data_IF_806461637955
#
_entry.id   IF_806461637955
#
_cell.length_a   1.000
_cell.length_b   1.000
_cell.length_c   1.000
_cell.angle_alpha   90.00
_cell.angle_beta   90.00
_cell.angle_gamma   90.00
#
_symmetry.space_group_name_H-M   'P 1'
#
loop_
_entity.id
_entity.type
_entity.pdbx_description
1 polymer ?
#
# COMPACT_ATOMS: atom_id res chain seq x y z
N UNK A 1 -70.08 9.35 -18.08
CA UNK A 1 -69.04 8.36 -18.46
C UNK A 1 -68.09 8.34 -19.00
N UNK A 2 -67.26 9.29 -19.46
CA UNK A 2 -65.90 9.36 -19.87
C UNK A 2 -64.83 9.34 -19.00
N UNK A 3 -65.24 9.91 -17.54
CA UNK A 3 -64.40 10.07 -16.94
C UNK A 3 -64.16 8.16 -16.21
N UNK A 4 -65.09 7.52 -16.49
CA UNK A 4 -65.21 6.05 -15.97
C UNK A 4 -64.41 5.08 -16.81
N UNK A 5 -63.66 6.06 -17.94
CA UNK A 5 -63.49 4.99 -19.13
C UNK A 5 -61.71 5.41 -18.87
N UNK A 6 -61.63 6.63 -18.62
CA UNK A 6 -60.20 7.23 -17.85
C UNK A 6 -59.57 6.16 -16.73
N UNK A 7 -60.46 5.72 -15.97
CA UNK A 7 -59.61 5.21 -14.74
C UNK A 7 -59.59 3.80 -15.28
N UNK A 8 -60.54 3.23 -15.75
CA UNK A 8 -60.35 1.60 -16.27
C UNK A 8 -58.77 1.40 -17.25
N UNK A 9 -59.06 2.82 -18.11
CA UNK A 9 -57.68 2.33 -18.89
C UNK A 9 -55.93 2.68 -18.36
N UNK A 10 -55.88 3.69 -17.44
CA UNK A 10 -55.34 4.10 -16.07
C UNK A 10 -54.72 2.97 -15.58
N UNK A 11 -55.92 2.23 -15.09
CA UNK A 11 -55.82 1.04 -14.14
C UNK A 11 -55.07 -0.14 -14.83
N UNK A 12 -55.27 -0.34 -16.16
CA UNK A 12 -55.14 -1.25 -17.17
C UNK A 12 -52.83 -1.16 -17.61
N UNK A 13 -52.76 0.20 -17.56
CA UNK A 13 -51.65 0.62 -17.79
C UNK A 13 -51.11 0.37 -16.82
N UNK A 14 -51.39 0.71 -15.89
CA UNK A 14 -50.58 0.14 -14.25
C UNK A 14 -50.40 -0.92 -14.58
N UNK A 15 -50.96 -2.22 -14.32
CA UNK A 15 -51.20 -3.52 -13.69
C UNK A 15 -50.24 -3.76 -15.26
N UNK A 16 -49.88 -3.32 -16.12
CA UNK A 16 -49.74 -4.14 -17.47
C UNK A 16 -47.98 -3.27 -17.68
N UNK A 17 -47.32 -2.49 -16.80
CA UNK A 17 -46.34 -1.48 -16.17
C UNK A 17 -45.64 -2.88 -15.04
N UNK A 18 -45.90 -3.17 -14.46
CA UNK A 18 -45.71 -4.20 -13.16
C UNK A 18 -45.56 -5.44 -13.90
N UNK A 19 -45.93 -5.94 -15.18
CA UNK A 19 -46.30 -7.34 -15.26
C UNK A 19 -44.76 -7.99 -16.13
N UNK A 20 -44.64 -6.26 -16.96
CA UNK A 20 -43.47 -6.15 -17.57
C UNK A 20 -41.93 -6.10 -17.52
N UNK A 21 -42.10 -6.37 -16.03
CA UNK A 21 -40.68 -5.77 -15.30
C UNK A 21 -40.70 -7.47 -14.71
N UNK A 22 -40.59 -8.30 -15.57
CA UNK A 22 -40.05 -9.84 -14.46
C UNK A 22 -38.39 -8.89 -13.97
N UNK A 23 -38.58 -9.37 -12.32
CA UNK A 23 -36.97 -9.03 -11.99
C UNK A 23 -36.39 -10.25 -12.79
N UNK A 24 -35.44 -9.70 -13.53
CA UNK A 24 -34.19 -9.93 -13.73
C UNK A 24 -33.70 -11.19 -12.67
N UNK A 25 -34.21 -12.25 -12.41
CA UNK A 25 -33.48 -13.19 -11.83
C UNK A 25 -32.02 -13.10 -11.69
N UNK A 26 -31.35 -12.41 -10.93
CA UNK A 26 -29.96 -12.34 -10.93
C UNK A 26 -29.76 -13.70 -11.01
N UNK A 27 -29.04 -14.56 -12.09
CA UNK A 27 -29.03 -15.85 -12.19
C UNK A 27 -27.80 -16.03 -11.85
N UNK A 28 -28.39 -17.20 -10.21
CA UNK A 28 -27.32 -17.73 -9.51
C UNK A 28 -26.21 -18.15 -10.56
N UNK A 29 -25.15 -18.05 -11.45
CA UNK A 29 -24.89 -19.13 -12.87
C UNK A 29 -23.37 -18.71 -12.71
N UNK A 30 -22.84 -18.64 -11.12
CA UNK A 30 -21.82 -18.78 -10.87
C UNK A 30 -21.64 -20.14 -9.99
N UNK A 31 -21.71 -21.62 -9.91
CA UNK A 31 -20.97 -22.58 -9.07
C UNK A 31 -19.86 -21.97 -7.67
N UNK A 32 -20.61 -21.45 -6.92
CA UNK A 32 -19.62 -20.36 -5.83
C UNK A 32 -18.51 -21.60 -5.65
N UNK A 33 -18.67 -22.59 -5.16
CA UNK A 33 -18.04 -23.69 -4.55
C UNK A 33 -16.72 -24.11 -5.65
N UNK A 34 -17.21 -24.01 -7.24
CA UNK A 34 -16.49 -24.23 -8.66
C UNK A 34 -15.77 -23.28 -8.51
N UNK A 35 -16.03 -22.31 -8.58
CA UNK A 35 -14.95 -20.76 -8.52
C UNK A 35 -14.12 -20.53 -7.58
N UNK A 36 -14.58 -20.74 -6.10
CA UNK A 36 -13.73 -21.26 -5.51
C UNK A 36 -12.57 -21.99 -5.22
N UNK A 37 -12.57 -22.77 -5.81
CA UNK A 37 -11.61 -23.49 -6.13
C UNK A 37 -10.50 -23.85 -6.83
N UNK A 38 -11.21 -23.17 -8.11
CA UNK A 38 -10.39 -22.48 -9.21
C UNK A 38 -9.72 -21.19 -8.84
N UNK A 39 -9.87 -20.50 -8.04
CA UNK A 39 -9.38 -18.69 -7.43
C UNK A 39 -8.35 -19.76 -6.53
N UNK A 40 -8.93 -20.49 -5.87
CA UNK A 40 -7.99 -20.88 -4.63
C UNK A 40 -6.51 -21.58 -5.46
N UNK A 41 -7.00 -22.54 -6.71
CA UNK A 41 -5.96 -22.64 -7.64
C UNK A 41 -5.22 -21.77 -8.16
N UNK A 42 -5.60 -20.98 -8.56
CA UNK A 42 -4.95 -19.80 -9.18
C UNK A 42 -3.62 -19.14 -8.08
N UNK A 43 -4.42 -18.59 -6.97
CA UNK A 43 -3.75 -17.94 -5.32
C UNK A 43 -2.58 -18.96 -5.39
N UNK A 44 -2.88 -20.41 -5.32
CA UNK A 44 -1.75 -21.17 -4.73
C UNK A 44 -0.91 -21.26 -6.14
N UNK A 45 -0.24 -20.98 -7.22
CA UNK A 45 0.24 -21.25 -8.56
C UNK A 45 1.02 -19.72 -8.56
N UNK A 46 0.12 -18.01 -8.03
CA UNK A 46 0.61 -17.13 -8.03
C UNK A 46 1.46 -17.34 -6.56
N UNK A 47 0.93 -17.88 -5.45
CA UNK A 47 2.07 -17.70 -4.37
C UNK A 47 3.29 -18.67 -4.57
N UNK A 48 3.42 -19.83 -5.08
CA UNK A 48 4.20 -20.54 -5.34
C UNK A 48 5.31 -19.60 -6.13
N UNK A 49 4.69 -19.02 -7.57
CA UNK A 49 5.65 -18.10 -8.74
C UNK A 49 5.91 -17.02 -7.50
N UNK A 50 5.76 -16.43 -7.05
CA UNK A 50 6.17 -15.14 -5.80
C UNK A 50 6.81 -16.15 -5.12
N UNK A 51 7.10 -17.01 -4.66
CA UNK A 51 8.25 -17.67 -3.27
C UNK A 51 9.42 -18.01 -4.35
N UNK A 52 8.93 -18.29 -5.57
CA UNK A 52 10.32 -18.66 -6.41
C UNK A 52 11.57 -17.29 -7.04
N UNK A 53 10.08 -16.46 -7.08
CA UNK A 53 10.98 -15.22 -7.23
C UNK A 53 11.48 -14.58 -6.54
N UNK A 54 10.80 -14.49 -4.97
CA UNK A 54 11.65 -13.96 -3.65
C UNK A 54 12.91 -15.01 -3.39
N UNK A 55 12.70 -16.12 -3.96
CA UNK A 55 13.65 -16.98 -3.49
C UNK A 55 15.31 -16.59 -4.47
N UNK A 56 14.95 -16.35 -5.70
CA UNK A 56 15.49 -15.95 -6.97
C UNK A 56 16.31 -14.73 -6.35
N UNK A 57 15.72 -14.06 -6.04
CA UNK A 57 16.23 -12.23 -5.43
C UNK A 57 16.79 -11.97 -4.19
N UNK A 58 16.76 -13.33 -3.47
CA UNK A 58 17.28 -13.38 -2.22
C UNK A 58 18.80 -14.15 -2.51
N UNK A 59 19.07 -14.35 -3.30
CA UNK A 59 20.65 -14.77 -4.11
C UNK A 59 20.87 -16.35 -3.17
N UNK A 60 20.17 -16.91 -2.91
CA UNK A 60 20.12 -18.26 -2.17
C UNK A 60 19.43 -18.97 -2.94
N UNK A 61 20.52 -19.99 -4.19
CA UNK A 61 19.86 -20.36 -5.05
C UNK A 61 19.48 -21.83 -4.30
N UNK A 62 18.17 -21.83 -5.08
CA UNK A 62 17.16 -23.00 -3.99
C UNK A 62 17.94 -24.15 -3.87
N UNK A 63 18.64 -24.98 -2.65
CA UNK A 63 19.32 -26.48 -2.71
C UNK A 63 17.50 -27.00 -2.62
N UNK A 64 18.23 -28.19 -3.76
CA UNK A 64 16.07 -28.78 -4.62
C UNK A 64 15.81 -29.85 -2.70
N UNK A 65 14.78 -29.10 -2.37
CA UNK A 65 14.13 -29.76 -0.83
C UNK A 65 13.77 -28.77 -0.42
N UNK A 66 14.21 -27.68 0.11
CA UNK A 66 13.59 -26.79 1.25
C UNK A 66 12.49 -25.44 0.54
N UNK A 67 11.26 -26.12 1.53
CA UNK A 67 9.93 -25.13 0.41
C UNK A 67 10.19 -23.95 1.86
N UNK A 68 10.93 -23.36 1.35
CA UNK A 68 10.89 -22.53 2.93
C UNK A 68 9.77 -21.21 2.77
N UNK A 69 9.00 -21.55 2.01
CA UNK A 69 7.48 -20.65 2.15
C UNK A 69 6.37 -21.59 2.45
N UNK A 70 6.40 -21.85 3.80
CA UNK A 70 4.74 -21.97 4.50
C UNK A 70 4.32 -21.22 4.39
N UNK A 71 3.34 -20.63 3.24
CA UNK A 71 2.12 -20.16 3.62
C UNK A 71 1.18 -20.51 4.37
N UNK A 72 1.15 -20.33 5.81
CA UNK A 72 0.59 -20.56 6.84
C UNK A 72 -0.71 -19.56 6.59
N UNK A 73 -1.96 -20.18 6.63
CA UNK A 73 -3.07 -19.66 6.74
C UNK A 73 -3.87 -18.85 7.30
N UNK A 74 -3.00 -18.45 8.20
CA UNK A 74 -3.79 -17.60 9.63
C UNK A 74 -3.02 -16.31 10.12
N UNK A 75 -2.16 -15.77 9.39
CA UNK A 75 -1.22 -14.39 10.00
C UNK A 75 -0.94 -13.47 8.59
N UNK A 76 -1.75 -12.40 7.67
CA UNK A 76 -1.29 -11.26 7.12
C UNK A 76 -1.03 -11.42 5.57
N UNK A 77 -0.12 -12.47 5.45
CA UNK A 77 0.91 -12.66 4.07
C UNK A 77 0.22 -13.14 2.62
N UNK A 78 -1.19 -13.43 2.89
CA UNK A 78 -1.64 -14.31 1.65
C UNK A 78 -2.04 -13.97 0.49
N UNK A 79 -1.61 -14.05 -0.29
CA UNK A 79 -2.23 -13.65 -2.00
C UNK A 79 -3.94 -14.09 -1.90
N UNK A 80 -4.49 -13.02 -1.75
CA UNK A 80 -5.99 -13.05 -1.85
C UNK A 80 -6.98 -13.09 -3.47
N UNK A 81 -7.72 -14.00 -3.75
CA UNK A 81 -8.15 -14.04 -5.00
C UNK A 81 -9.84 -14.01 -4.75
N UNK A 82 -10.30 -12.42 -5.53
CA UNK A 82 -11.55 -12.70 -5.94
C UNK A 82 -12.22 -12.48 -7.38
N UNK A 83 -13.58 -13.02 -7.22
CA UNK A 83 -13.97 -12.71 -9.01
C UNK A 83 -15.31 -11.19 -8.89
N UNK A 84 -15.30 -10.71 -9.68
CA UNK A 84 -15.78 -9.11 -10.00
C UNK A 84 -16.62 -9.72 -11.11
N UNK A 85 -17.87 -9.90 -10.79
CA UNK A 85 -18.90 -10.35 -11.94
C UNK A 85 -18.76 -9.17 -13.35
N UNK A 86 -18.63 -9.21 -14.51
CA UNK A 86 -18.11 -8.57 -15.42
C UNK A 86 -16.83 -7.51 -15.53
N UNK A 87 -15.87 -7.89 -14.58
CA UNK A 87 -14.70 -7.49 -14.33
C UNK A 87 -13.66 -8.65 -14.81
N UNK A 88 -14.05 -9.43 -14.09
CA UNK A 88 -13.15 -10.78 -13.98
C UNK A 88 -12.38 -11.21 -12.86
N UNK A 89 -11.23 -11.54 -12.60
CA UNK A 89 -10.51 -12.27 -11.54
C UNK A 89 -9.32 -11.17 -10.35
N UNK A 90 -9.72 -11.08 -9.81
CA UNK A 90 -8.80 -10.15 -9.49
C UNK A 90 -7.93 -10.38 -7.99
N UNK A 91 -6.24 -10.48 -8.06
CA UNK A 91 -5.66 -11.03 -7.00
C UNK A 91 -4.69 -9.77 -6.48
N UNK A 92 -4.81 -9.90 -5.12
CA UNK A 92 -4.35 -8.80 -4.25
C UNK A 92 -3.00 -9.43 -3.66
N UNK A 93 -1.91 -8.79 -3.63
CA UNK A 93 -0.16 -9.27 -3.33
C UNK A 93 -0.08 -8.65 -2.08
N UNK A 94 0.08 -8.67 -0.87
CA UNK A 94 1.03 -7.55 -0.21
C UNK A 94 2.32 -7.71 -0.76
N UNK A 95 2.82 -6.31 -0.77
CA UNK A 95 4.20 -6.38 -1.09
C UNK A 95 5.16 -6.88 -0.23
N UNK A 96 4.65 -6.65 1.49
CA UNK A 96 5.55 -7.67 2.43
C UNK A 96 5.55 -8.94 2.01
N UNK A 97 4.86 -9.72 1.59
CA UNK A 97 5.33 -10.67 1.48
C UNK A 97 6.09 -11.02 0.29
N UNK A 98 6.60 -10.11 -0.45
CA UNK A 98 7.91 -10.20 -1.23
C UNK A 98 8.86 -9.54 -0.20
N UNK A 99 8.88 -8.94 0.96
CA UNK A 99 9.69 -8.50 2.03
C UNK A 99 10.11 -9.59 2.62
N UNK A 100 11.45 -10.32 2.81
CA UNK A 100 11.99 -11.09 3.64
C UNK A 100 11.16 -10.13 5.10
N UNK A 101 10.77 -11.10 5.84
CA UNK A 101 10.80 -10.53 7.37
C UNK A 101 12.02 -10.53 8.31
N UNK A 102 12.46 -9.53 7.50
CA UNK A 102 13.46 -8.40 8.97
C UNK A 102 12.84 -8.19 9.41
N UNK A 103 12.49 -8.73 10.93
CA UNK A 103 11.49 -8.15 11.79
C UNK A 103 12.10 -7.20 12.70
N UNK A 104 12.71 -6.06 12.29
CA UNK A 104 13.39 -5.55 13.14
C UNK A 104 13.49 -3.75 13.06
N UNK A 105 13.15 -3.10 11.94
CA UNK A 105 13.47 -2.19 10.88
C UNK A 105 11.90 -1.31 10.96
N UNK A 106 10.53 -1.42 11.43
CA UNK A 106 9.64 -0.66 10.87
C UNK A 106 8.73 -0.04 11.84
N UNK A 107 10.03 0.78 12.85
CA UNK A 107 8.74 2.20 13.34
C UNK A 107 8.90 2.84 12.07
N UNK A 108 7.47 2.88 11.73
CA UNK A 108 6.79 3.64 11.08
C UNK A 108 6.51 4.85 11.28
N UNK A 109 6.90 6.20 11.10
CA UNK A 109 6.38 7.48 10.96
C UNK A 109 6.79 7.88 11.98
N UNK A 110 7.41 8.32 12.95
CA UNK A 110 7.82 9.74 13.68
C UNK A 110 7.65 10.69 12.70
N UNK A 111 6.54 11.92 13.20
CA UNK A 111 6.37 13.40 12.79
C UNK A 111 7.68 13.21 12.07
N UNK A 112 8.16 14.59 10.84
CA UNK A 112 9.30 15.31 10.49
C UNK A 112 9.36 16.48 12.09
N UNK A 113 10.31 16.26 12.88
CA UNK A 113 10.79 16.77 14.33
C UNK A 113 11.24 18.01 13.81
N UNK A 114 11.66 18.47 12.44
CA UNK A 114 11.98 19.96 12.06
C UNK A 114 10.82 21.03 12.23
N UNK A 115 9.47 20.21 12.26
CA UNK A 115 8.20 21.12 12.05
C UNK A 115 7.99 21.64 13.39
N UNK A 116 8.17 20.70 14.76
CA UNK A 116 7.70 21.22 16.01
C UNK A 116 8.47 22.21 16.65
N UNK A 117 9.96 22.14 15.85
CA UNK A 117 11.04 21.86 16.85
C UNK A 117 11.75 23.28 16.87
N UNK A 118 11.74 23.34 16.18
CA UNK A 118 12.58 25.16 15.92
C UNK A 118 11.69 26.10 16.70
N UNK A 119 10.25 26.38 16.19
CA UNK A 119 9.92 27.53 16.73
C UNK A 119 9.28 27.23 18.35
N UNK A 120 9.63 26.31 18.79
CA UNK A 120 9.59 26.26 20.11
C UNK A 120 10.78 26.50 21.08
N UNK A 121 11.98 26.13 20.47
CA UNK A 121 13.42 26.39 20.93
C UNK A 121 13.58 27.81 20.36
N UNK A 122 12.97 28.55 19.37
CA UNK A 122 13.30 30.00 19.18
C UNK A 122 12.50 30.64 20.67
N UNK A 123 11.18 30.64 20.58
CA UNK A 123 10.18 30.71 21.66
C UNK A 123 10.83 30.80 22.74
N UNK A 124 11.74 29.07 23.52
CA UNK A 124 12.20 29.04 24.68
C UNK A 124 13.62 30.01 25.10
N UNK A 125 13.85 30.18 23.55
CA UNK A 125 15.10 31.42 23.89
C UNK A 125 14.83 32.84 23.83
N UNK A 126 14.05 32.92 23.46
CA UNK A 126 13.13 34.67 23.39
C UNK A 126 12.39 34.87 24.75
N UNK A 127 11.47 34.23 25.55
CA UNK A 127 11.30 34.24 27.07
C UNK A 127 12.36 34.04 27.60
N UNK A 128 13.52 33.40 27.57
CA UNK A 128 14.63 33.42 28.81
C UNK A 128 15.56 34.71 28.55
N UNK A 129 15.44 34.89 27.45
CA UNK A 129 16.21 36.75 26.74
C UNK A 129 14.99 37.50 27.75
N UNK A 130 14.35 37.53 27.55
CA UNK A 130 13.13 38.06 28.28
C UNK A 130 13.02 38.22 29.85
N UNK A 131 13.35 37.35 30.32
CA UNK A 131 13.43 37.01 31.76
C UNK A 131 14.45 37.37 32.62
N UNK A 132 15.65 37.76 31.82
CA UNK A 132 16.72 38.26 31.84
C UNK A 132 17.07 39.56 32.15
N UNK A 133 15.89 40.09 31.35
CA UNK A 133 15.70 41.77 31.05
C UNK A 133 14.75 41.89 32.27
N UNK A 134 13.66 41.54 33.01
CA UNK A 134 13.14 41.77 33.56
C UNK A 134 13.88 41.97 35.12
N UNK A 135 14.41 40.81 35.44
CA UNK A 135 14.92 40.66 36.77
C UNK A 135 16.29 42.33 36.75
N UNK A 136 16.42 43.24 36.05
CA UNK A 136 17.44 44.06 36.37
C UNK A 136 16.81 45.47 36.89
N UNK A 137 15.54 45.46 38.04
CA UNK A 137 15.44 46.23 38.68
C UNK A 137 14.73 46.31 39.96
N UNK A 138 15.70 45.72 40.83
CA UNK A 138 15.21 46.04 42.55
C UNK A 138 17.12 46.23 42.79
N UNK A 139 16.89 47.10 43.26
CA UNK A 139 18.07 48.10 44.14
C UNK A 139 18.18 47.09 45.56
N UNK A 140 19.99 47.36 45.88
CA UNK A 140 20.25 47.58 47.64
C UNK A 140 21.14 45.82 47.50
N UNK A 141 22.80 46.63 47.80
CA UNK A 141 23.67 45.75 48.34
C UNK A 141 23.81 44.62 48.48
N UNK A 142 23.32 43.76 48.17
CA UNK A 142 23.79 42.08 47.66
C UNK A 142 24.28 42.20 46.07
N UNK A 143 24.35 43.47 45.52
CA UNK A 143 24.31 43.76 43.63
C UNK A 143 25.42 42.96 42.95
N UNK A 144 26.22 42.58 44.32
CA UNK A 144 27.49 41.79 43.72
C UNK A 144 27.51 40.50 43.52
N UNK A 145 27.12 39.76 45.12
CA UNK A 145 26.49 38.30 44.97
C UNK A 145 25.42 38.15 44.13
N UNK A 146 24.22 39.27 43.84
CA UNK A 146 23.37 38.86 42.80
C UNK A 146 23.74 39.11 40.87
N UNK A 147 24.91 39.94 40.83
CA UNK A 147 25.72 39.74 39.56
C UNK A 147 26.76 38.31 39.66
N UNK A 148 27.12 37.89 40.87
CA UNK A 148 27.76 36.44 40.37
C UNK A 148 26.80 35.46 39.87
N UNK A 149 25.61 34.95 40.96
CA UNK A 149 24.37 34.51 40.82
C UNK A 149 24.14 34.52 39.03
N UNK A 150 23.68 36.22 38.91
CA UNK A 150 23.17 35.94 37.35
C UNK A 150 24.28 35.41 36.06
N UNK A 151 26.00 35.80 36.53
CA UNK A 151 26.61 35.23 35.65
C UNK A 151 26.73 33.73 35.95
N UNK A 152 26.57 32.79 36.86
CA UNK A 152 26.68 31.10 36.82
C UNK A 152 25.79 31.19 36.62
N UNK A 153 24.56 31.54 36.36
CA UNK A 153 23.18 31.23 35.94
C UNK A 153 23.43 31.45 34.46
N UNK A 154 23.84 32.46 33.56
CA UNK A 154 24.09 32.17 32.21
C UNK A 154 25.16 31.80 31.95
N UNK A 155 26.35 31.33 32.32
CA UNK A 155 27.12 30.43 32.54
C UNK A 155 26.48 28.55 31.96
N UNK A 156 25.62 28.23 33.37
CA UNK A 156 24.72 27.11 33.34
C UNK A 156 23.70 27.25 32.37
N UNK A 157 23.20 28.38 32.04
CA UNK A 157 21.86 28.21 30.70
C UNK A 157 22.97 28.20 29.31
N UNK A 158 23.87 28.92 28.81
CA UNK A 158 24.62 28.71 27.67
C UNK A 158 25.28 27.05 27.59
N UNK A 159 25.69 26.50 28.95
CA UNK A 159 26.19 25.10 28.57
C UNK A 159 24.94 24.30 28.45
N UNK A 160 23.79 24.52 28.89
CA UNK A 160 22.46 23.73 28.52
C UNK A 160 21.87 23.96 27.02
N UNK A 161 22.02 25.15 27.16
CA UNK A 161 21.45 25.40 25.31
C UNK A 161 22.63 24.59 24.07
N UNK A 162 23.94 24.50 24.51
CA UNK A 162 25.05 23.76 23.86
C UNK A 162 24.73 22.17 24.04
N UNK A 163 24.49 21.83 25.35
CA UNK A 163 24.28 20.36 25.11
C UNK A 163 22.77 19.90 24.59
N UNK A 164 21.97 21.19 24.65
CA UNK A 164 20.64 20.41 23.30
C UNK A 164 20.99 20.98 21.77
N UNK A 165 21.70 21.80 22.08
CA UNK A 165 22.06 22.25 20.04
C UNK A 165 23.07 20.73 19.35
N UNK A 166 24.12 20.55 20.37
CA UNK A 166 24.43 18.88 19.94
C UNK A 166 23.71 17.59 19.90
N UNK A 167 22.34 17.91 20.82
CA UNK A 167 21.59 16.54 20.81
C UNK A 167 20.45 16.46 19.31
N UNK A 168 20.77 18.16 19.14
CA UNK A 168 19.56 18.35 17.93
C UNK A 168 20.39 17.92 16.51
N UNK A 169 21.64 18.41 16.73
CA UNK A 169 22.81 18.19 15.41
C UNK A 169 22.94 16.47 15.44
N UNK A 170 22.74 15.22 16.43
CA UNK A 170 23.12 14.27 16.17
C UNK A 170 21.85 14.08 16.03
N UNK A 171 20.68 13.97 16.50
CA UNK A 171 19.44 13.75 15.88
C UNK A 171 19.01 14.00 14.46
N UNK A 172 19.14 15.08 14.17
CA UNK A 172 19.11 15.42 12.63
C UNK A 172 20.15 14.99 11.46
N UNK A 173 21.13 14.37 12.11
CA UNK A 173 21.89 13.24 11.33
C UNK A 173 21.65 12.32 11.25
N UNK A 174 21.28 11.74 12.67
CA UNK A 174 20.48 10.05 12.28
C UNK A 174 19.51 10.11 11.83
N UNK A 175 18.87 10.93 11.52
CA UNK A 175 17.58 11.53 10.81
C UNK A 175 17.47 11.43 9.10
N UNK A 176 18.59 12.21 8.90
CA UNK A 176 19.40 11.85 7.27
C UNK A 176 19.49 10.81 6.94
N UNK A 177 20.66 10.54 7.70
CA UNK A 177 21.06 9.13 7.89
C UNK A 177 19.81 7.77 7.37
N UNK A 178 18.86 8.05 8.26
CA UNK A 178 18.03 6.95 8.04
C UNK A 178 16.82 7.64 6.97
N UNK A 179 16.80 8.72 6.54
CA UNK A 179 16.16 8.94 5.21
C UNK A 179 17.04 8.23 3.72
N UNK A 180 18.27 8.53 4.08
CA UNK A 180 19.01 8.22 3.14
C UNK A 180 18.85 6.60 3.43
N UNK A 181 19.06 5.88 3.90
CA UNK A 181 19.44 4.44 3.96
C UNK A 181 17.88 3.80 3.81
N UNK A 182 16.80 4.78 3.80
CA UNK A 182 14.72 4.44 3.61
C UNK A 182 15.35 3.96 1.79
N UNK A 183 15.81 5.39 1.23
CA UNK A 183 16.06 5.77 -0.05
C UNK A 183 16.88 4.84 -0.45
N UNK A 184 17.68 4.25 -0.15
CA UNK A 184 18.28 3.10 -0.88
C UNK A 184 17.77 1.88 -0.93
N UNK A 185 17.12 1.64 -0.05
CA UNK A 185 16.06 0.39 0.26
C UNK A 185 14.74 0.46 -0.56
N UNK A 186 14.43 1.65 -0.73
CA UNK A 186 12.80 1.69 -1.45
C UNK A 186 13.72 1.54 -3.29
N UNK A 187 14.80 2.37 -3.57
CA UNK A 187 15.16 2.46 -4.93
C UNK A 187 15.77 0.64 -5.23
N UNK A 188 16.30 -0.43 -4.08
CA UNK A 188 16.36 -1.57 -4.62
C UNK A 188 15.18 -2.53 -4.20
N UNK A 189 13.95 -2.25 -3.28
CA UNK A 189 12.60 -2.73 -4.15
C UNK A 189 11.93 -2.45 -4.98
N UNK A 190 12.22 -1.41 -5.85
CA UNK A 190 11.56 -1.17 -6.93
C UNK A 190 12.23 -1.79 -8.06
N UNK A 191 14.09 -2.22 -7.96
CA UNK A 191 14.30 -2.66 -8.95
C UNK A 191 13.91 -4.61 -9.14
N UNK A 192 13.72 -4.60 -7.60
CA UNK A 192 12.86 -6.38 -7.15
C UNK A 192 11.91 -6.45 -7.68
N UNK A 193 10.94 -5.36 -7.24
CA UNK A 193 9.49 -5.78 -7.90
C UNK A 193 9.50 -5.69 -9.11
N UNK A 194 10.19 -4.65 -10.34
CA UNK A 194 10.52 -5.31 -11.82
C UNK A 194 10.87 -6.48 -12.00
N UNK A 195 11.84 -7.47 -11.64
CA UNK A 195 11.79 -8.83 -11.52
C UNK A 195 10.55 -9.65 -11.22
N UNK A 196 10.01 -9.46 -10.06
CA UNK A 196 9.06 -10.04 -9.83
C UNK A 196 7.78 -10.36 -10.71
N UNK A 197 7.44 -8.67 -11.48
CA UNK A 197 6.81 -8.22 -12.72
C UNK A 197 6.53 -9.23 -13.69
N UNK A 198 8.01 -9.39 -14.05
CA UNK A 198 8.16 -10.62 -14.82
C UNK A 198 7.60 -11.61 -14.64
N UNK A 199 8.03 -12.68 -13.85
CA UNK A 199 7.47 -13.47 -13.55
C UNK A 199 6.14 -13.64 -12.94
N UNK A 200 5.57 -12.72 -12.89
CA UNK A 200 4.08 -12.79 -13.10
C UNK A 200 3.39 -12.38 -14.05
N UNK A 201 4.37 -11.67 -15.13
CA UNK A 201 3.75 -11.71 -16.30
C UNK A 201 3.94 -12.94 -17.65
N UNK A 202 4.87 -13.53 -16.72
CA UNK A 202 4.70 -15.04 -16.96
C UNK A 202 3.66 -16.22 -16.27
N UNK A 203 3.90 -15.87 -15.06
CA UNK A 203 2.43 -16.48 -14.73
C UNK A 203 0.83 -16.54 -15.20
N UNK A 204 0.74 -14.91 -15.79
CA UNK A 204 -0.53 -14.85 -16.48
C UNK A 204 -0.69 -15.28 -17.98
N UNK A 205 0.93 -15.54 -18.21
CA UNK A 205 0.69 -15.67 -19.84
C UNK A 205 0.43 -17.26 -19.70
N UNK A 206 1.01 -18.12 -19.07
CA UNK A 206 1.03 -19.63 -18.56
C UNK A 206 -0.34 -20.02 -17.92
N UNK A 207 -0.93 -19.05 -17.37
CA UNK A 207 -1.97 -19.82 -16.27
C UNK A 207 -3.50 -18.52 -16.10
N UNK A 208 -3.39 -17.33 -16.85
CA UNK A 208 -4.53 -16.49 -17.28
C UNK A 208 -5.79 -17.03 -17.75
N UNK A 209 -5.59 -17.72 -18.64
CA UNK A 209 -6.64 -18.43 -19.38
C UNK A 209 -7.57 -19.78 -18.46
N UNK A 210 -6.64 -20.33 -17.10
CA UNK A 210 -7.35 -21.33 -15.95
C UNK A 210 -8.23 -20.85 -15.57
N UNK A 211 -8.77 -19.85 -15.26
CA UNK A 211 -10.43 -19.40 -14.24
C UNK A 211 -11.21 -20.19 -15.54
N UNK A 212 -12.02 -21.11 -15.38
CA UNK A 212 -12.58 -21.38 -16.77
C UNK A 212 -14.66 -20.10 -15.86
N UNK A 213 -14.58 -19.35 -14.73
CA UNK A 213 -15.17 -18.67 -14.42
C UNK A 213 -15.12 -16.92 -15.21
N UNK A 214 -14.18 -16.70 -15.41
CA UNK A 214 -13.95 -15.54 -16.20
C UNK A 214 -13.83 -15.87 -17.62
N UNK A 215 -14.84 -14.75 -18.15
CA UNK A 215 -15.53 -14.80 -19.43
C UNK A 215 -14.07 -14.30 -20.22
N UNK A 216 -14.15 -14.77 -21.65
CA UNK A 216 -13.01 -14.74 -22.71
C UNK A 216 -12.61 -12.83 -22.77
N UNK A 217 -13.91 -11.86 -22.62
CA UNK A 217 -13.57 -10.56 -22.70
C UNK A 217 -13.25 -10.01 -21.08
N UNK A 218 -13.53 -10.41 -20.44
CA UNK A 218 -13.32 -10.24 -18.73
C UNK A 218 -11.67 -10.55 -18.54
N UNK A 219 -10.90 -9.38 -17.70
CA UNK A 219 -9.81 -9.75 -17.23
C UNK A 219 -9.52 -10.60 -15.93
N UNK A 220 -8.17 -10.59 -15.81
CA UNK A 220 -7.42 -11.04 -14.53
C UNK A 220 -6.29 -10.13 -14.35
N UNK A 221 -6.43 -9.70 -13.07
CA UNK A 221 -5.57 -8.46 -12.57
C UNK A 221 -5.24 -9.55 -11.04
N UNK A 222 -3.64 -8.58 -11.08
CA UNK A 222 -3.12 -8.61 -10.34
C UNK A 222 -2.42 -7.28 -9.69
N UNK A 223 -2.54 -7.00 -8.65
CA UNK A 223 -2.61 -5.80 -7.55
C UNK A 223 -1.31 -6.02 -7.07
N UNK A 224 -0.21 -5.37 -6.35
CA UNK A 224 0.81 -5.43 -5.41
C UNK A 224 0.65 -4.24 -5.17
N UNK A 225 0.00 -4.21 -3.46
CA UNK A 225 0.31 -3.35 -2.60
C UNK A 225 0.79 -3.20 -1.45
N UNK A 226 1.53 -2.29 -1.03
CA UNK A 226 1.85 -2.25 0.33
C UNK A 226 0.67 -2.27 1.59
N UNK A 227 0.95 -2.83 2.80
CA UNK A 227 -0.31 -3.05 4.00
C UNK A 227 -0.95 -1.96 4.25
N UNK A 228 -0.71 -0.81 3.77
CA UNK A 228 -1.42 0.63 3.99
C UNK A 228 -1.85 1.14 2.81
N UNK A 229 -1.89 0.74 1.27
CA UNK A 229 -1.94 1.27 -0.04
C UNK A 229 -3.35 0.55 -0.27
N UNK A 230 -4.16 -0.29 0.01
CA UNK A 230 -5.69 -0.36 -1.04
C UNK A 230 -6.64 -0.81 0.04
N UNK A 231 -7.42 0.02 0.79
CA UNK A 231 -8.39 -0.54 1.84
C UNK A 231 -9.36 0.46 0.58
N UNK A 232 -10.46 -0.47 0.31
CA UNK A 232 -11.84 -0.23 -0.54
C UNK A 232 -12.44 0.60 0.50
N UNK A 233 -12.46 2.27 -0.04
CA UNK A 233 -12.81 3.05 1.06
C UNK A 233 -12.24 4.32 1.90
N UNK A 234 -11.32 3.76 1.97
CA UNK A 234 -10.18 4.96 2.69
C UNK A 234 -9.75 6.13 1.70
N UNK A 235 -10.60 7.31 1.64
CA UNK A 235 -9.69 8.32 1.29
C UNK A 235 -9.09 9.19 1.35
N UNK A 236 -8.34 8.46 2.32
CA UNK A 236 -6.76 9.15 2.66
C UNK A 236 -5.44 8.49 2.07
N UNK A 237 -5.29 9.78 1.25
CA UNK A 237 -4.58 9.07 0.11
C UNK A 237 -2.94 8.42 0.98
N UNK A 238 -2.99 6.86 1.57
CA UNK A 238 -1.42 6.97 1.86
C UNK A 238 -0.55 6.42 0.30
N UNK A 239 0.80 7.35 0.51
CA UNK A 239 1.67 7.21 -0.21
C UNK A 239 2.20 6.00 -0.83
N UNK A 240 1.69 4.25 -0.66
CA UNK A 240 1.86 3.22 -0.66
C UNK A 240 2.34 3.06 -2.17
N UNK A 241 3.28 1.84 -2.34
CA UNK A 241 3.84 1.82 -4.22
C UNK A 241 2.70 0.48 -4.04
N UNK A 242 1.80 0.95 -5.42
CA UNK A 242 0.46 0.24 -5.60
C UNK A 242 1.75 -0.33 -7.10
N UNK A 243 1.40 -1.27 -7.59
CA UNK A 243 1.43 -1.76 -9.08
C UNK A 243 0.31 -2.91 -9.26
N UNK A 244 -0.22 -2.43 -10.43
CA UNK A 244 -1.27 -3.49 -10.92
C UNK A 244 -0.93 -3.98 -12.31
N UNK A 245 -1.20 -4.94 -12.42
CA UNK A 245 -0.87 -5.93 -13.34
C UNK A 245 -2.68 -6.52 -14.34
N UNK A 246 -3.10 -6.03 -15.32
CA UNK A 246 -3.80 -6.57 -15.99
C UNK A 246 -3.91 -6.89 -17.18
N UNK A 247 -4.20 -7.97 -17.90
CA UNK A 247 -5.05 -8.98 -18.97
C UNK A 247 -5.95 -9.97 -18.88
N UNK A 248 -6.56 -9.55 -20.52
CA UNK A 248 -7.84 -10.05 -20.92
C UNK A 248 -7.40 -11.68 -20.73
N UNK A 249 -8.21 -12.62 -20.51
CA UNK A 249 -8.41 -13.90 -20.46
C UNK A 249 -8.47 -14.33 -21.78
N UNK A 250 -8.79 -13.92 -22.93
CA UNK A 250 -8.79 -14.25 -24.37
C UNK A 250 -6.79 -13.91 -25.03
N UNK A 251 -6.99 -13.00 -24.51
CA UNK A 251 -5.13 -13.01 -25.02
C UNK A 251 -3.80 -13.91 -24.27
N UNK A 252 -4.66 -14.78 -23.14
CA UNK A 252 -3.74 -15.42 -22.83
C UNK A 252 -4.20 -17.00 -23.77
N UNK A 253 -5.43 -17.02 -24.25
CA UNK A 253 -5.45 -18.34 -24.86
C UNK A 253 -5.01 -17.77 -26.25
N UNK A 254 -5.24 -16.71 -26.78
CA UNK A 254 -4.74 -16.25 -28.09
C UNK A 254 -3.32 -16.57 -28.04
N UNK A 255 -2.46 -16.65 -27.27
CA UNK A 255 -0.90 -16.76 -26.87
C UNK A 255 -0.50 -17.93 -27.08
N UNK A 256 -1.93 -19.25 -25.68
CA UNK A 256 -1.39 -20.47 -25.82
C UNK A 256 -1.65 -21.32 -27.06
N UNK A 257 -2.55 -20.37 -27.56
CA UNK A 257 -3.13 -21.37 -29.28
C UNK A 257 -2.24 -20.93 -30.20
N UNK A 258 -1.06 -20.10 -30.12
CA UNK A 258 0.02 -19.15 -30.93
C UNK A 258 -0.55 -17.90 -32.11
N UNK A 259 -1.84 -17.69 -31.83
CA UNK A 259 -2.37 -16.66 -32.63
C UNK A 259 -1.32 -15.23 -32.51
N UNK A 260 -0.93 -14.70 -30.98
CA UNK A 260 -0.43 -13.90 -31.24
C UNK A 260 0.96 -14.28 -30.47
N UNK A 261 2.42 -13.71 -30.51
CA UNK A 261 3.56 -13.94 -29.79
C UNK A 261 4.06 -13.59 -28.42
N UNK A 262 4.64 -13.74 -27.80
CA UNK A 262 4.85 -13.47 -26.39
C UNK A 262 5.25 -12.06 -26.00
N UNK A 263 5.77 -11.16 -27.69
CA UNK A 263 6.24 -9.76 -27.29
C UNK A 263 4.70 -8.96 -27.86
N UNK A 264 3.55 -9.57 -28.36
CA UNK A 264 2.57 -9.02 -28.67
C UNK A 264 2.02 -9.03 -27.41
N UNK A 265 2.19 -10.10 -26.47
CA UNK A 265 0.91 -10.58 -25.08
C UNK A 265 2.14 -9.30 -23.76
N UNK A 266 2.64 -8.97 -24.53
CA UNK A 266 3.70 -8.53 -23.45
C UNK A 266 3.25 -6.95 -23.63
N UNK A 267 3.14 -6.26 -24.75
CA UNK A 267 2.57 -4.88 -25.45
C UNK A 267 1.09 -4.94 -24.82
N UNK A 268 0.07 -5.75 -24.96
CA UNK A 268 -1.40 -5.86 -24.46
C UNK A 268 -1.27 -6.02 -23.19
N UNK A 269 -0.37 -6.24 -22.24
CA UNK A 269 -0.48 -6.35 -20.83
C UNK A 269 -0.68 -4.99 -20.14
N UNK A 270 -1.48 -4.64 -19.41
CA UNK A 270 -1.73 -3.17 -18.98
C UNK A 270 -0.83 -3.34 -17.70
N UNK A 271 0.16 -2.81 -17.65
CA UNK A 271 0.89 -2.49 -16.10
C UNK A 271 1.30 -1.01 -15.58
N UNK A 272 0.58 -0.63 -14.84
CA UNK A 272 0.77 1.00 -14.12
C UNK A 272 1.08 0.78 -12.96
N UNK A 273 1.58 1.79 -12.32
CA UNK A 273 2.23 1.91 -10.65
C UNK A 273 1.88 3.57 -10.46
N UNK A 274 1.28 3.26 -9.42
CA UNK A 274 0.88 4.44 -8.59
C UNK A 274 1.75 4.75 -7.07
#
# INVERSE_FOLDING_TARGET
>A
MRRRIVLIMLALFVTLCFTIVKPVAQQPVVDSQKSRQELETMEGILSTTLGFAVQRLSGNQAAEGDRVFRFHRMDGGDVNGYYVYGQGAVFMVPISALQHHQMEDFAFAMPDVEVLVEPAIEMGLAAAAAGLNAAGEEESVDAQKAKEKAEERKKALTQKIEKQKEKMEQLQQQAKKRRADMEARRKELIGRLDQVKVDLKDALARYGDSLSIVKPEESVTIILSDEGGFKWGDMHGGSGICHVLTVKKSLATDLKSGKITREEFDRRVVDYSY
#
